data_IF_135351803340
#
_entry.id   IF_135351803340
#
_cell.length_a   1.000
_cell.length_b   1.000
_cell.length_c   1.000
_cell.angle_alpha   90.00
_cell.angle_beta   90.00
_cell.angle_gamma   90.00
#
_symmetry.space_group_name_H-M   'P 1'
#
loop_
_entity.id
_entity.type
_entity.pdbx_description
1 polymer ?
#
# COMPACT_ATOMS: atom_id res chain seq x y z
N UNK A 1 5.20 -16.24 4.57
CA UNK A 1 4.77 -15.61 3.16
C UNK A 1 3.60 -14.71 4.14
N UNK A 2 4.04 -13.07 3.99
CA UNK A 2 2.99 -12.23 4.40
C UNK A 2 1.50 -12.49 3.46
N UNK A 3 0.29 -12.74 3.64
CA UNK A 3 -0.54 -12.74 3.18
C UNK A 3 -1.22 -10.96 2.71
N UNK A 4 -1.39 -10.82 1.44
CA UNK A 4 -1.83 -9.43 0.97
C UNK A 4 -3.52 -9.97 0.21
N UNK A 5 -3.93 -9.08 -0.11
CA UNK A 5 -5.34 -8.76 -1.05
C UNK A 5 -5.18 -9.70 -2.35
N UNK A 6 -4.05 -9.63 -2.84
CA UNK A 6 -3.55 -10.87 -4.04
C UNK A 6 -2.36 -11.35 -3.55
N UNK A 7 -1.93 -12.57 -4.25
CA UNK A 7 -0.64 -13.85 -4.34
C UNK A 7 0.45 -12.48 -4.79
N UNK A 8 1.45 -12.02 -3.86
CA UNK A 8 2.90 -11.13 -4.48
C UNK A 8 3.62 -12.43 -5.12
N UNK A 9 3.45 -13.30 -4.90
CA UNK A 9 4.59 -15.04 -5.46
C UNK A 9 4.41 -14.99 -6.90
N UNK A 10 2.99 -14.47 -7.45
CA UNK A 10 2.51 -14.81 -8.96
C UNK A 10 2.68 -13.13 -9.61
N UNK A 11 4.09 -13.84 -10.19
CA UNK A 11 4.70 -12.83 -11.44
C UNK A 11 4.56 -12.63 -12.67
N UNK A 12 3.65 -13.80 -12.97
CA UNK A 12 3.04 -13.68 -14.27
C UNK A 12 1.59 -13.47 -14.07
N UNK A 13 0.90 -12.65 -13.46
CA UNK A 13 -0.68 -12.05 -13.53
C UNK A 13 -0.94 -12.29 -15.09
N UNK A 14 -2.69 -13.11 -15.05
CA UNK A 14 -3.33 -13.10 -16.44
C UNK A 14 -4.48 -12.19 -16.34
N UNK A 15 -4.86 -11.65 -17.05
CA UNK A 15 -6.54 -11.45 -17.29
C UNK A 15 -7.42 -12.24 -18.74
N UNK A 16 -8.12 -12.45 -18.52
CA UNK A 16 -8.97 -12.78 -19.49
C UNK A 16 -9.39 -11.86 -20.26
N UNK A 17 -9.60 -10.71 -20.31
CA UNK A 17 -9.62 -9.40 -21.26
C UNK A 17 -7.83 -8.86 -21.62
N UNK A 18 -6.95 -9.06 -22.13
CA UNK A 18 -5.72 -8.11 -22.07
C UNK A 18 -6.08 -8.51 -23.57
N UNK A 19 -6.43 -9.41 -24.12
CA UNK A 19 -6.74 -9.52 -26.07
C UNK A 19 -7.48 -8.17 -26.62
N UNK A 20 -8.64 -7.99 -25.54
CA UNK A 20 -9.51 -7.19 -26.00
C UNK A 20 -9.14 -5.40 -25.80
N UNK A 21 -8.51 -5.31 -25.06
CA UNK A 21 -8.14 -4.09 -24.48
C UNK A 21 -6.46 -3.48 -24.24
N UNK A 22 -6.22 -2.76 -25.27
CA UNK A 22 -4.79 -2.51 -25.11
C UNK A 22 -3.95 -1.81 -24.33
N UNK A 23 -4.72 -1.01 -23.38
CA UNK A 23 -4.24 -0.55 -22.46
C UNK A 23 -4.24 -1.71 -21.07
N UNK A 24 -5.21 -2.08 -21.07
CA UNK A 24 -5.64 -3.23 -19.89
C UNK A 24 -3.61 -3.88 -20.39
N UNK A 25 -3.52 -4.27 -21.33
CA UNK A 25 -2.45 -5.08 -21.86
C UNK A 25 -0.95 -4.48 -21.26
N UNK A 26 -1.40 -3.13 -21.72
CA UNK A 26 -0.23 -2.90 -21.05
C UNK A 26 0.02 -2.26 -19.89
N UNK A 27 -0.82 -2.06 -19.58
CA UNK A 27 -0.98 -2.44 -17.73
C UNK A 27 -0.53 -3.75 -17.26
N UNK A 28 -1.04 -4.88 -17.73
CA UNK A 28 -0.71 -6.61 -17.29
C UNK A 28 0.64 -6.55 -17.71
N UNK A 29 1.60 -5.88 -18.75
CA UNK A 29 2.95 -5.81 -19.33
C UNK A 29 3.94 -5.16 -17.64
N UNK A 30 3.21 -3.92 -17.47
CA UNK A 30 3.74 -3.39 -16.39
C UNK A 30 4.09 -4.27 -15.48
N UNK A 31 2.50 -4.71 -14.94
CA UNK A 31 2.83 -5.94 -13.51
C UNK A 31 3.67 -6.62 -13.74
N UNK A 32 3.96 -7.56 -14.62
CA UNK A 32 4.45 -8.64 -14.82
C UNK A 32 6.30 -8.27 -14.88
N UNK A 33 6.63 -6.73 -14.95
CA UNK A 33 7.96 -6.97 -14.72
C UNK A 33 8.11 -6.35 -13.48
N UNK A 34 7.29 -6.13 -12.49
CA UNK A 34 7.39 -6.37 -10.95
C UNK A 34 7.97 -7.60 -10.12
N UNK A 35 8.66 -7.96 -9.80
CA UNK A 35 8.63 -8.52 -8.26
C UNK A 35 7.94 -8.17 -6.95
N UNK A 36 6.89 -8.85 -6.99
CA UNK A 36 6.16 -7.98 -5.38
C UNK A 36 6.51 -8.87 -4.14
N UNK A 37 7.02 -9.94 -4.55
CA UNK A 37 7.67 -10.99 -3.33
C UNK A 37 9.12 -9.55 -2.62
N UNK A 38 9.90 -9.61 -3.79
CA UNK A 38 11.14 -8.74 -3.34
C UNK A 38 10.98 -7.75 -3.31
N UNK A 39 10.25 -6.70 -3.58
CA UNK A 39 9.24 -5.65 -3.24
C UNK A 39 9.68 -5.60 -1.92
N UNK A 40 8.67 -6.51 -1.13
CA UNK A 40 7.98 -6.25 0.34
C UNK A 40 9.24 -6.91 0.72
N UNK A 41 10.00 -7.73 0.85
CA UNK A 41 11.85 -8.37 1.39
C UNK A 41 12.28 -6.81 1.65
N UNK A 42 12.48 -6.25 0.48
CA UNK A 42 13.52 -5.34 0.60
C UNK A 42 13.10 -4.15 1.50
N UNK A 43 11.90 -3.82 1.34
CA UNK A 43 11.35 -2.77 1.93
C UNK A 43 11.05 -2.73 3.53
N UNK A 44 10.98 -4.07 3.88
CA UNK A 44 10.78 -4.70 5.34
C UNK A 44 12.41 -4.44 5.79
N UNK A 45 13.09 -5.09 4.87
CA UNK A 45 14.82 -5.49 5.43
C UNK A 45 15.19 -3.88 5.56
N UNK A 46 15.26 -2.71 4.11
CA UNK A 46 15.24 -1.75 4.39
C UNK A 46 15.03 -0.62 5.68
N UNK A 47 13.72 -1.00 6.03
CA UNK A 47 13.14 -0.16 7.08
C UNK A 47 13.83 -0.96 8.45
N UNK A 48 13.62 -2.19 8.50
CA UNK A 48 14.67 -3.09 9.77
C UNK A 48 16.01 -2.21 9.96
N UNK A 49 16.90 -2.24 9.34
CA UNK A 49 18.37 -1.87 9.08
C UNK A 49 18.30 -0.64 9.29
N UNK A 50 17.53 0.57 8.70
CA UNK A 50 17.95 1.99 8.95
C UNK A 50 17.52 2.36 10.02
N UNK A 51 15.98 1.44 10.98
CA UNK A 51 15.76 1.61 12.35
C UNK A 51 16.80 1.41 13.35
N UNK A 52 17.25 0.44 13.16
CA UNK A 52 18.51 -0.05 13.76
C UNK A 52 20.06 0.83 14.01
N UNK A 53 19.88 1.27 12.63
CA UNK A 53 21.29 2.22 12.15
C UNK A 53 20.40 3.45 13.29
N UNK A 54 19.73 3.98 13.30
CA UNK A 54 19.20 5.67 13.86
C UNK A 54 19.25 5.40 15.02
N UNK A 55 18.23 4.35 15.73
CA UNK A 55 18.43 3.66 17.14
C UNK A 55 19.68 3.69 18.20
N UNK A 56 21.08 2.81 17.30
CA UNK A 56 22.20 3.07 17.52
C UNK A 56 23.05 4.63 17.74
N UNK A 57 22.63 5.45 16.51
CA UNK A 57 23.21 6.54 16.38
C UNK A 57 22.51 7.52 17.50
N UNK A 58 21.00 7.26 17.78
CA UNK A 58 20.89 8.52 18.67
C UNK A 58 20.13 7.86 20.25
N UNK A 59 20.95 7.26 20.50
CA UNK A 59 20.59 6.30 21.88
C UNK A 59 20.75 7.28 22.62
N UNK A 60 20.75 8.07 22.72
CA UNK A 60 20.82 9.04 24.01
C UNK A 60 20.14 10.49 23.65
N UNK A 61 19.12 10.65 22.31
CA UNK A 61 18.53 12.03 21.91
C UNK A 61 17.07 11.34 21.09
N UNK A 62 16.45 11.20 22.66
CA UNK A 62 14.96 10.56 22.18
C UNK A 62 13.91 11.38 21.18
N UNK A 63 14.56 13.23 21.07
CA UNK A 63 13.75 14.00 20.30
C UNK A 63 14.70 13.33 18.69
N UNK A 64 15.60 13.94 18.63
CA UNK A 64 15.57 13.40 17.41
C UNK A 64 15.17 11.90 16.54
N UNK A 65 15.19 11.14 17.50
CA UNK A 65 14.83 9.72 17.56
C UNK A 65 13.20 9.43 17.10
N UNK A 66 12.21 10.65 17.93
CA UNK A 66 11.13 11.27 17.69
C UNK A 66 11.09 11.41 15.68
N UNK A 67 11.65 12.64 16.00
CA UNK A 67 11.45 13.21 14.37
C UNK A 67 12.02 12.19 13.35
N UNK A 68 13.23 11.60 13.64
CA UNK A 68 13.09 9.91 12.61
C UNK A 68 12.16 9.30 12.42
N UNK A 69 11.52 8.95 13.72
CA UNK A 69 9.98 7.98 13.71
C UNK A 69 8.95 8.96 12.65
N UNK A 70 8.98 10.03 13.08
CA UNK A 70 7.27 11.14 12.45
C UNK A 70 8.14 10.75 10.93
N UNK A 71 9.00 11.00 10.20
CA UNK A 71 9.66 11.13 9.12
C UNK A 71 9.69 9.61 8.79
N UNK A 72 10.25 9.05 9.01
CA UNK A 72 10.57 7.12 8.46
C UNK A 72 9.06 6.67 8.58
N UNK A 73 8.23 6.96 9.03
CA UNK A 73 6.87 6.00 9.65
C UNK A 73 5.92 6.89 10.27
N UNK A 74 5.57 7.42 9.43
CA UNK A 74 4.60 8.52 9.40
C UNK A 74 2.66 8.08 9.82
N UNK A 75 2.57 6.73 10.41
CA UNK A 75 1.61 6.36 10.40
C UNK A 75 1.99 5.67 11.90
N UNK A 76 2.84 4.84 11.77
CA UNK A 76 3.54 3.50 12.71
C UNK A 76 3.89 4.24 13.96
N UNK A 77 4.38 5.80 13.81
CA UNK A 77 5.15 5.97 15.06
C UNK A 77 3.44 6.59 15.99
N UNK A 78 2.85 7.00 15.39
CA UNK A 78 1.21 7.41 16.26
C UNK A 78 0.70 6.22 17.37
N UNK A 79 1.12 5.06 17.48
CA UNK A 79 0.98 3.82 18.11
C UNK A 79 1.66 3.22 18.47
N UNK A 80 3.18 3.39 17.90
CA UNK A 80 4.45 2.17 18.38
C UNK A 80 5.68 3.33 18.30
N UNK A 81 6.35 3.23 19.02
CA UNK A 81 7.85 3.58 19.70
C UNK A 81 8.80 2.88 18.75
N UNK A 82 10.29 3.45 19.05
CA UNK A 82 10.91 2.77 18.15
C UNK A 82 11.45 0.74 18.14
N UNK A 83 11.16 0.46 19.59
CA UNK A 83 11.57 -0.61 20.10
C UNK A 83 10.30 -1.84 19.62
N UNK A 84 9.14 -1.13 19.78
CA UNK A 84 7.62 -1.83 19.17
C UNK A 84 8.09 -1.89 17.55
N UNK A 85 8.54 -0.73 16.98
CA UNK A 85 8.23 -0.79 15.25
C UNK A 85 9.43 -2.27 14.98
N UNK A 86 10.72 -2.01 15.83
CA UNK A 86 11.36 -2.57 15.62
C UNK A 86 10.96 -4.63 15.50
N UNK A 87 10.89 -4.71 17.12
CA UNK A 87 10.01 -6.31 17.33
C UNK A 87 8.82 -6.35 16.10
N UNK A 88 7.58 -5.35 15.75
CA UNK A 88 6.92 -5.65 14.33
C UNK A 88 7.70 -5.39 13.10
N UNK A 89 8.63 -5.07 12.97
CA UNK A 89 9.75 -5.38 11.81
C UNK A 89 10.15 -6.51 11.49
N UNK A 90 10.85 -7.49 12.75
CA UNK A 90 11.46 -8.38 12.74
C UNK A 90 10.13 -9.04 12.44
N UNK A 91 8.99 -9.31 13.09
CA UNK A 91 8.23 -10.27 12.98
C UNK A 91 7.73 -10.36 11.65
N UNK A 92 7.48 -9.33 10.91
CA UNK A 92 7.09 -9.26 9.62
C UNK A 92 8.46 -10.06 8.80
N UNK A 93 9.19 -9.94 8.35
CA UNK A 93 10.67 -10.11 8.37
C UNK A 93 10.32 -11.61 8.02
N UNK A 94 10.68 -12.52 9.21
CA UNK A 94 10.59 -13.51 9.93
C UNK A 94 9.17 -14.12 8.80
N UNK A 95 7.52 -13.75 9.32
CA UNK A 95 6.49 -14.11 8.48
C UNK A 95 6.86 -14.10 6.75
N UNK A 96 7.12 -13.30 5.99
CA UNK A 96 7.19 -13.01 4.99
C UNK A 96 8.75 -13.53 4.49
N UNK A 97 9.36 -14.43 4.98
CA UNK A 97 10.41 -15.86 4.69
C UNK A 97 10.02 -16.84 4.89
N UNK A 98 9.01 -17.56 5.32
CA UNK A 98 8.58 -18.09 5.67
C UNK A 98 7.68 -19.18 4.48
N UNK A 99 8.63 -19.09 4.01
CA UNK A 99 8.13 -20.03 2.71
C UNK A 99 6.68 -20.99 2.28
N UNK A 100 6.29 -21.67 3.07
CA UNK A 100 5.86 -22.82 3.49
C UNK A 100 4.12 -22.40 4.57
N UNK A 101 4.27 -21.16 4.67
CA UNK A 101 3.44 -20.78 5.71
C UNK A 101 2.99 -19.19 5.21
N UNK A 102 1.16 -19.08 5.47
CA UNK A 102 1.10 -17.49 4.96
C UNK A 102 0.17 -16.95 6.05
N UNK A 103 0.64 -15.84 6.34
CA UNK A 103 0.51 -15.10 7.49
C UNK A 103 -0.57 -13.87 7.15
N UNK A 104 -1.67 -13.54 7.62
CA UNK A 104 -2.45 -12.58 7.55
C UNK A 104 -1.53 -11.92 9.08
N UNK A 105 -1.72 -10.39 8.16
CA UNK A 105 -1.46 -8.88 8.76
C UNK A 105 -2.89 -8.38 9.59
N UNK A 106 -2.78 -7.21 10.60
CA UNK A 106 -3.80 -6.56 11.36
C UNK A 106 -3.44 -5.42 10.97
N UNK A 107 -4.33 -4.31 11.44
CA UNK A 107 -4.10 -2.71 10.59
C UNK A 107 -2.95 -2.25 11.57
N UNK A 108 -2.55 -2.89 12.23
CA UNK A 108 -0.83 -2.10 12.81
C UNK A 108 0.62 -2.89 11.80
N UNK A 109 0.15 -3.99 11.65
CA UNK A 109 1.32 -4.50 10.61
C UNK A 109 0.92 -3.93 9.00
N UNK A 110 0.05 -4.00 8.76
CA UNK A 110 -0.80 -2.68 7.05
C UNK A 110 -0.04 -1.45 7.07
N UNK A 111 -0.28 -0.43 8.68
CA UNK A 111 -0.15 0.15 8.61
C UNK A 111 1.94 0.52 8.51
N UNK A 112 2.10 -0.21 9.22
CA UNK A 112 3.83 -0.57 9.33
C UNK A 112 4.60 -0.93 7.63
N UNK A 113 3.94 -1.77 6.96
CA UNK A 113 3.93 -2.33 5.55
C UNK A 113 3.93 -0.76 5.02
N UNK A 114 2.72 -0.61 4.96
CA UNK A 114 2.60 0.97 4.20
C UNK A 114 3.81 1.86 4.11
N UNK A 115 3.76 2.54 5.47
CA UNK A 115 4.94 3.47 5.78
C UNK A 115 6.31 2.93 5.19
N UNK A 116 6.93 0.83 5.02
CA UNK A 116 7.80 0.91 4.83
C UNK A 116 8.28 0.96 3.68
N UNK A 117 6.86 0.33 2.55
CA UNK A 117 6.94 0.32 0.88
C UNK A 117 7.11 1.38 0.50
N UNK A 118 6.50 2.69 0.95
CA UNK A 118 5.99 3.75 0.53
C UNK A 118 7.67 4.79 0.78
N UNK A 119 8.14 4.59 1.41
CA UNK A 119 9.73 5.15 1.75
C UNK A 119 10.53 4.36 1.02
N UNK A 120 10.22 2.91 1.21
CA UNK A 120 11.52 2.35 0.28
C UNK A 120 11.18 2.20 -1.51
N UNK A 121 10.04 2.29 -1.59
CA UNK A 121 10.04 2.59 -3.40
C UNK A 121 10.43 3.80 -3.74
N UNK A 122 10.20 5.55 -3.04
CA UNK A 122 10.72 6.33 -3.34
C UNK A 122 12.06 6.17 -3.52
N UNK A 123 12.96 5.58 -2.49
CA UNK A 123 14.60 5.42 -2.48
C UNK A 123 15.01 4.75 -3.75
N UNK A 124 14.62 3.25 -3.94
CA UNK A 124 14.64 2.17 -5.18
C UNK A 124 14.24 3.26 -6.46
N UNK A 125 13.21 3.58 -6.79
CA UNK A 125 13.24 4.62 -7.97
C UNK A 125 14.08 5.84 -8.03
N UNK A 126 14.74 6.07 -7.06
CA UNK A 126 15.62 7.40 -7.57
C UNK A 126 17.09 6.24 -7.55
N UNK A 127 17.25 5.22 -7.01
CA UNK A 127 18.68 4.69 -7.35
C UNK A 127 18.39 4.06 -9.09
N UNK A 128 17.25 3.80 -9.22
CA UNK A 128 17.02 3.74 -10.64
C UNK A 128 17.55 4.50 -11.43
N UNK A 129 17.32 5.93 -11.51
CA UNK A 129 17.57 7.02 -11.80
C UNK A 129 19.15 7.14 -11.96
N UNK A 130 19.63 6.96 -10.82
CA UNK A 130 21.41 7.42 -10.20
C UNK A 130 22.06 6.08 -10.63
N UNK A 131 21.70 5.09 -10.28
CA UNK A 131 22.42 3.73 -10.71
C UNK A 131 21.91 2.84 -10.99
N UNK A 132 21.08 2.67 -12.28
CA UNK A 132 20.67 1.69 -12.61
C UNK A 132 21.20 0.19 -12.47
N UNK A 133 22.22 -0.05 -12.52
CA UNK A 133 23.04 -1.50 -12.25
C UNK A 133 22.87 -2.26 -10.86
N UNK A 134 22.87 -0.89 -10.08
CA UNK A 134 22.49 -1.09 -8.37
C UNK A 134 21.09 -1.54 -8.39
N UNK A 135 20.08 -1.08 -8.77
CA UNK A 135 18.60 -1.01 -8.56
C UNK A 135 18.34 -2.83 -9.60
N UNK A 136 18.49 -2.98 -10.66
CA UNK A 136 19.14 -4.31 -11.00
C UNK A 136 19.75 -5.57 -10.06
N UNK A 137 20.61 -5.22 -9.06
CA UNK A 137 20.85 -5.82 -8.16
C UNK A 137 19.50 -6.47 -7.11
N UNK A 138 18.72 -5.74 -7.14
CA UNK A 138 17.49 -5.76 -6.11
C UNK A 138 16.58 -7.20 -6.68
N UNK A 139 16.77 -6.82 -7.87
CA UNK A 139 15.49 -7.94 -8.36
C UNK A 139 14.37 -7.72 -8.84
N UNK A 140 13.84 -5.70 -8.51
CA UNK A 140 12.35 -5.83 -8.34
C UNK A 140 12.21 -5.12 -8.97
N UNK A 141 12.45 -4.65 -10.40
CA UNK A 141 11.80 -4.25 -11.51
C UNK A 141 12.67 -4.53 -12.55
N UNK A 142 12.03 -4.60 -13.61
CA UNK A 142 12.74 -4.99 -14.95
C UNK A 142 12.61 -3.80 -15.68
N UNK A 143 13.70 -2.99 -15.47
CA UNK A 143 13.75 -1.66 -16.49
C UNK A 143 12.53 -0.27 -15.93
N UNK A 144 11.69 -0.52 -15.02
CA UNK A 144 10.65 0.39 -14.80
C UNK A 144 10.79 0.92 -13.07
N UNK A 145 9.73 1.70 -13.20
CA UNK A 145 9.95 2.33 -12.22
C UNK A 145 8.61 1.88 -11.32
N UNK A 146 8.60 1.89 -9.75
CA UNK A 146 7.48 1.21 -8.94
C UNK A 146 6.47 2.13 -9.20
N UNK A 147 5.20 2.16 -9.02
CA UNK A 147 4.22 3.02 -8.46
C UNK A 147 3.73 2.35 -7.58
N UNK A 148 4.16 3.16 -6.28
CA UNK A 148 3.57 2.61 -4.80
C UNK A 148 1.70 2.52 -4.96
N UNK A 149 1.76 3.99 -5.31
CA UNK A 149 0.14 3.84 -4.92
C UNK A 149 -0.75 2.87 -5.76
N UNK A 150 -0.49 2.66 -7.01
CA UNK A 150 -1.27 1.46 -8.18
C UNK A 150 -0.55 0.18 -7.45
N UNK A 151 0.46 -0.08 -6.71
CA UNK A 151 0.91 -1.34 -5.99
C UNK A 151 -0.19 -1.70 -4.54
N UNK A 152 -0.43 -0.28 -3.99
CA UNK A 152 -1.15 -0.41 -3.19
C UNK A 152 -2.92 -0.64 -3.28
N UNK A 153 -3.17 -0.16 -4.24
CA UNK A 153 -4.47 -0.35 -4.20
C UNK A 153 -4.62 -1.70 -5.05
N UNK A 154 -3.59 -2.47 -5.34
CA UNK A 154 -3.93 -3.82 -5.50
C UNK A 154 -3.72 -5.00 -4.61
N UNK A 155 -2.85 -4.72 -3.92
CA UNK A 155 -2.48 -5.63 -2.81
C UNK A 155 -3.02 -5.44 -1.38
N UNK A 156 -3.15 -4.43 -0.76
CA UNK A 156 -3.97 -3.69 0.13
C UNK A 156 -5.47 -4.45 0.16
N UNK A 157 -5.47 -5.02 1.02
CA UNK A 157 -7.27 -5.04 1.28
C UNK A 157 -7.79 -4.28 1.72
N UNK A 158 -7.85 -2.80 2.54
CA UNK A 158 -8.01 -2.02 2.81
C UNK A 158 -7.41 -0.49 3.66
N UNK A 159 -7.42 0.30 2.98
CA UNK A 159 -6.75 1.98 3.98
C UNK A 159 -7.34 2.09 5.13
N UNK A 160 -8.01 1.22 5.60
CA UNK A 160 -9.42 1.83 6.75
C UNK A 160 -8.01 2.58 8.25
N UNK A 161 -7.03 1.77 8.54
CA UNK A 161 -5.99 2.74 9.39
C UNK A 161 -5.57 4.22 8.83
N UNK A 162 -5.84 4.42 7.66
CA UNK A 162 -5.10 6.00 6.64
C UNK A 162 -7.05 6.47 7.32
N UNK A 163 -7.95 6.73 7.61
CA UNK A 163 -8.93 7.00 7.84
C UNK A 163 -8.53 8.31 8.46
N UNK A 164 -9.05 9.95 8.16
CA UNK A 164 -8.33 11.09 8.53
C UNK A 164 -7.50 11.81 7.55
N UNK A 165 -6.70 10.78 6.82
CA UNK A 165 -5.96 11.78 5.92
C UNK A 165 -6.57 11.33 4.24
N UNK A 166 -5.98 12.56 3.99
CA UNK A 166 -5.95 12.59 2.51
C UNK A 166 -5.23 11.46 1.73
N UNK A 167 -6.33 10.62 0.92
CA UNK A 167 -5.64 9.69 -0.08
C UNK A 167 -5.72 10.43 -1.49
N UNK A 168 -4.67 9.81 -2.35
CA UNK A 168 -4.88 10.71 -3.47
C UNK A 168 -5.64 10.09 -4.45
N UNK A 169 -6.10 10.25 -5.75
CA UNK A 169 -7.02 9.73 -6.24
C UNK A 169 -6.99 8.16 -6.83
N UNK A 170 -5.60 8.15 -7.24
CA UNK A 170 -5.06 6.31 -7.08
C UNK A 170 -5.55 5.65 -6.23
N UNK A 171 -6.02 5.77 -5.08
CA UNK A 171 -6.52 5.00 -4.45
C UNK A 171 -8.23 5.17 -4.45
N UNK A 172 -8.67 5.76 -5.18
CA UNK A 172 -9.60 6.14 -5.18
C UNK A 172 -11.34 4.65 -4.37
N UNK A 173 -10.83 3.87 -4.87
CA UNK A 173 -12.34 2.89 -3.79
C UNK A 173 -11.98 3.28 -2.26
N UNK A 174 -10.62 3.27 -1.74
CA UNK A 174 -10.05 3.41 -0.63
C UNK A 174 -10.67 4.76 0.01
N UNK A 175 -9.92 5.92 -1.01
CA UNK A 175 -10.45 7.23 -0.70
C UNK A 175 -12.07 7.12 -0.48
N UNK A 176 -12.69 6.95 -1.25
CA UNK A 176 -14.21 7.06 -1.56
C UNK A 176 -14.93 6.24 0.30
N UNK A 177 -14.29 4.80 0.41
CA UNK A 177 -14.94 4.12 1.49
C UNK A 177 -14.47 4.70 3.20
N UNK A 178 -13.08 5.44 3.09
CA UNK A 178 -12.45 6.22 3.86
C UNK A 178 -13.93 7.41 3.90
N UNK A 179 -13.67 7.75 3.23
CA UNK A 179 -15.00 9.44 3.39
C UNK A 179 -15.60 8.81 3.85
N UNK A 180 -16.67 8.33 3.19
CA UNK A 180 -17.80 7.98 3.98
C UNK A 180 -18.11 7.43 5.37
N UNK A 181 -17.22 6.28 5.98
CA UNK A 181 -17.05 6.44 7.23
C UNK A 181 -16.42 7.48 7.91
N UNK A 182 -15.67 8.19 7.50
CA UNK A 182 -15.16 9.40 7.67
C UNK A 182 -16.53 10.35 8.49
N UNK A 183 -17.43 10.43 7.16
CA UNK A 183 -18.49 11.24 7.12
C UNK A 183 -19.75 11.03 8.37
N UNK A 184 -19.78 9.63 8.24
CA UNK A 184 -20.79 9.14 9.32
C UNK A 184 -20.26 9.14 10.71
N UNK A 185 -18.84 9.06 11.12
CA UNK A 185 -18.31 9.19 12.22
C UNK A 185 -18.60 11.00 12.58
N UNK A 186 -18.30 11.46 11.76
CA UNK A 186 -18.49 13.08 11.98
C UNK A 186 -19.98 13.25 12.30
N UNK A 187 -20.55 12.61 11.84
CA UNK A 187 -22.21 12.98 12.10
C UNK A 187 -22.81 12.78 13.44
N UNK A 188 -22.06 11.24 13.82
CA UNK A 188 -22.35 10.86 14.86
C UNK A 188 -22.01 11.68 16.17
N UNK A 189 -20.66 11.97 15.97
CA UNK A 189 -20.22 13.29 16.69
C UNK A 189 -20.60 14.52 16.89
N UNK A 190 -21.62 14.90 15.92
CA UNK A 190 -22.08 15.93 15.85
C UNK A 190 -23.77 15.89 16.76
N UNK A 191 -23.63 14.34 17.03
CA UNK A 191 -25.01 14.26 17.13
C UNK A 191 -25.05 14.07 19.00
N UNK A 192 -23.93 14.24 19.43
CA UNK A 192 -23.57 14.39 20.74
C UNK A 192 -22.96 12.83 21.54
N UNK A 193 -22.31 12.53 20.54
CA UNK A 193 -21.26 10.93 20.78
C UNK A 193 -19.89 11.14 21.30
N UNK A 194 -19.73 9.95 21.66
CA UNK A 194 -18.20 10.43 21.74
C UNK A 194 -17.49 9.78 20.89
N UNK A 195 -15.91 10.34 20.37
CA UNK A 195 -14.86 9.38 19.05
C UNK A 195 -15.12 7.93 19.51
N UNK A 196 -15.06 7.72 20.22
CA UNK A 196 -15.11 6.08 20.45
C UNK A 196 -16.45 5.59 20.24
N UNK A 197 -17.46 5.89 21.30
CA UNK A 197 -18.96 5.60 20.66
C UNK A 197 -18.81 5.70 19.25
N UNK A 198 -18.74 6.74 18.29
CA UNK A 198 -18.89 6.97 16.99
C UNK A 198 -18.47 5.75 16.28
N UNK A 199 -17.09 5.59 16.63
CA UNK A 199 -16.17 4.72 15.88
C UNK A 199 -17.00 3.09 15.80
N UNK A 200 -17.13 3.10 17.05
CA UNK A 200 -17.52 1.51 17.52
C UNK A 200 -18.87 1.41 16.81
N UNK A 201 -19.77 2.17 16.46
CA UNK A 201 -20.80 2.12 15.39
C UNK A 201 -20.75 1.86 14.49
N UNK A 202 -19.82 2.50 13.69
CA UNK A 202 -19.61 2.44 12.71
C UNK A 202 -18.92 0.72 11.71
N UNK A 203 -18.22 0.46 12.63
CA UNK A 203 -17.59 -0.75 13.32
C UNK A 203 -18.34 -1.87 12.19
N UNK A 204 -19.37 -2.42 12.40
CA UNK A 204 -20.24 -3.82 11.92
C UNK A 204 -21.02 -3.23 10.25
N UNK A 205 -21.16 -1.85 10.46
CA UNK A 205 -21.74 -1.65 9.04
C UNK A 205 -20.61 -2.13 7.95
N UNK A 206 -19.33 -1.42 8.15
CA UNK A 206 -18.16 -1.37 6.93
C UNK A 206 -17.35 -2.41 7.19
N UNK A 207 -17.60 -3.85 8.09
CA UNK A 207 -17.26 -4.89 8.77
C UNK A 207 -15.67 -4.64 8.94
N UNK A 208 -15.15 -3.45 9.42
CA UNK A 208 -13.78 -3.01 10.14
C UNK A 208 -13.55 -3.76 10.91
N UNK A 209 -12.25 -4.30 10.87
CA UNK A 209 -11.05 -4.70 11.74
C UNK A 209 -10.75 -4.14 12.99
N UNK A 210 -11.26 -5.27 14.31
CA UNK A 210 -11.02 -4.36 15.79
C UNK A 210 -9.67 -3.73 15.52
N UNK A 211 -8.69 -4.02 15.10
CA UNK A 211 -7.63 -2.91 15.11
C UNK A 211 -7.09 -1.77 14.27
N UNK A 212 -8.04 -1.76 13.29
CA UNK A 212 -8.20 -0.49 12.50
C UNK A 212 -8.94 0.35 13.47
N UNK A 213 -10.04 0.36 14.38
CA UNK A 213 -10.77 0.65 15.35
C UNK A 213 -9.47 1.20 16.53
N UNK A 214 -8.34 0.46 17.00
CA UNK A 214 -7.31 0.98 17.80
C UNK A 214 -6.31 1.96 17.14
N UNK A 215 -6.47 1.74 16.16
CA UNK A 215 -5.02 2.53 15.09
C UNK A 215 -5.71 3.80 15.26
N UNK A 216 -7.08 4.24 14.51
CA UNK A 216 -7.89 5.19 14.70
C UNK A 216 -8.31 6.34 16.08
N UNK A 217 -8.30 5.42 17.23
CA UNK A 217 -8.29 5.45 18.55
C UNK A 217 -6.79 6.27 18.80
N UNK A 218 -5.61 6.17 18.62
CA UNK A 218 -4.41 6.00 19.26
C UNK A 218 -3.99 4.94 20.20
N UNK A 219 -4.99 3.75 20.06
CA UNK A 219 -4.93 2.90 21.41
C UNK A 219 -3.11 2.31 21.16
N UNK A 220 -2.96 2.47 22.72
CA UNK A 220 -1.45 1.31 22.43
C UNK A 220 -1.53 0.22 22.44
N UNK A 221 -0.67 -0.74 21.38
CA UNK A 221 -0.68 -2.07 20.80
C UNK A 221 -0.08 -3.14 22.22
N UNK A 222 -0.95 -3.85 22.17
CA UNK A 222 -1.12 -4.86 23.10
C UNK A 222 -0.39 -5.81 22.67
N UNK A 223 0.16 -7.32 23.66
CA UNK A 223 1.14 -8.15 23.29
C UNK A 223 0.48 -8.89 22.23
N UNK A 224 -1.23 -9.40 22.20
CA UNK A 224 -2.26 -9.97 21.34
C UNK A 224 -2.23 -9.00 19.65
N UNK A 225 -1.95 -7.99 19.48
CA UNK A 225 -1.81 -6.96 18.69
C UNK A 225 -0.73 -7.33 17.63
N UNK A 226 0.61 -7.70 18.31
CA UNK A 226 1.62 -7.94 17.81
C UNK A 226 1.78 -9.38 16.80
N UNK A 227 1.07 -10.08 17.17
CA UNK A 227 0.63 -11.42 16.76
C UNK A 227 0.35 -11.72 14.99
N UNK A 228 1.04 -11.78 14.37
CA UNK A 228 0.97 -12.68 12.94
C UNK A 228 0.14 -14.03 12.61
N UNK A 229 -1.48 -14.06 12.38
CA UNK A 229 -2.15 -15.21 12.44
C UNK A 229 -1.82 -15.55 11.01
N UNK A 230 -1.45 -16.96 11.71
CA UNK A 230 -1.36 -18.24 10.37
C UNK A 230 -2.65 -18.73 9.54
N UNK A 231 -2.55 -18.37 7.96
CA UNK A 231 -3.60 -18.69 7.41
C UNK A 231 -3.55 -20.04 7.11
N UNK A 232 -3.01 -20.73 6.17
CA UNK A 232 -2.75 -21.64 5.82
C UNK A 232 -1.42 -21.90 5.05
N UNK A 233 -1.52 -23.80 4.47
CA UNK A 233 -0.30 -23.74 3.71
C UNK A 233 -0.64 -23.41 2.08
N UNK A 234 -1.92 -23.32 1.74
CA UNK A 234 -2.78 -24.05 0.20
C UNK A 234 -3.10 -22.40 -0.04
N UNK A 235 -3.50 -21.43 1.24
CA UNK A 235 -4.35 -20.33 1.17
C UNK A 235 -5.07 -20.06 0.23
N UNK A 236 -6.25 -20.83 0.59
CA UNK A 236 -7.49 -20.74 -0.25
C UNK A 236 -8.14 -19.62 -0.44
N UNK A 237 -7.80 -18.65 0.53
CA UNK A 237 -8.35 -16.68 0.08
C UNK A 237 -8.27 -16.48 -1.65
N UNK A 238 -7.09 -16.76 -1.76
CA UNK A 238 -6.88 -16.55 -3.27
C UNK A 238 -7.58 -17.02 -4.18
N UNK A 239 -8.21 -18.31 -3.99
CA UNK A 239 -9.11 -19.31 -4.69
C UNK A 239 -10.71 -18.12 -5.20
N UNK A 240 -10.96 -17.94 -3.81
CA UNK A 240 -11.88 -17.09 -3.97
C UNK A 240 -11.84 -15.66 -4.86
N UNK A 241 -10.46 -15.41 -5.58
CA UNK A 241 -10.24 -14.31 -6.21
C UNK A 241 -10.57 -14.88 -7.40
N UNK A 242 -10.13 -15.77 -7.87
CA UNK A 242 -10.58 -16.38 -9.30
C UNK A 242 -11.53 -17.37 -9.77
N UNK A 243 -12.34 -17.38 -8.64
CA UNK A 243 -14.06 -18.29 -9.04
C UNK A 243 -14.29 -16.78 -9.81
N UNK A 244 -15.37 -17.41 -10.63
CA UNK A 244 -16.24 -16.70 -11.46
C UNK A 244 -17.69 -16.65 -10.54
N UNK A 245 -18.03 -15.73 -10.09
CA UNK A 245 -19.61 -15.49 -9.38
C UNK A 245 -20.56 -15.25 -10.43
N UNK A 246 -21.64 -16.14 -10.59
CA UNK A 246 -22.72 -15.54 -11.65
C UNK A 246 -23.60 -14.71 -10.52
N UNK A 247 -23.41 -13.42 -10.20
CA UNK A 247 -24.48 -12.17 -10.38
C UNK A 247 -24.79 -12.32 -8.99
N UNK A 248 -23.69 -11.83 -8.03
CA UNK A 248 -23.74 -11.27 -6.27
C UNK A 248 -23.08 -9.61 -6.29
N UNK A 249 -22.33 -9.44 -7.36
CA UNK A 249 -21.71 -8.16 -7.11
C UNK A 249 -22.52 -7.30 -8.77
N UNK A 250 -23.94 -6.54 -8.74
CA UNK A 250 -24.37 -6.12 -9.76
C UNK A 250 -23.98 -5.34 -10.87
N UNK A 251 -22.44 -5.87 -11.56
CA UNK A 251 -22.06 -5.48 -12.80
C UNK A 251 -21.16 -6.51 -13.38
N UNK A 252 -21.02 -7.51 -12.32
CA UNK A 252 -19.53 -8.59 -12.45
C UNK A 252 -20.48 -9.86 -13.54
N UNK A 253 -20.88 -9.85 -14.13
CA UNK A 253 -21.71 -11.32 -14.88
C UNK A 253 -20.49 -11.86 -15.39
N UNK A 254 -20.24 -13.12 -14.92
CA UNK A 254 -19.26 -13.75 -15.42
C UNK A 254 -17.79 -13.03 -15.28
N UNK A 255 -17.16 -11.89 -14.80
CA UNK A 255 -16.08 -11.69 -14.49
C UNK A 255 -15.30 -12.34 -12.97
N UNK A 256 -14.36 -12.53 -12.85
CA UNK A 256 -13.86 -12.37 -11.30
C UNK A 256 -13.23 -10.99 -10.89
N UNK A 257 -13.12 -11.77 -9.60
CA UNK A 257 -12.94 -10.28 -8.59
C UNK A 257 -11.57 -9.86 -8.91
N UNK A 258 -10.55 -10.64 -9.23
CA UNK A 258 -9.10 -10.80 -10.12
C UNK A 258 -8.97 -10.15 -11.37
N UNK A 259 -10.30 -10.29 -12.03
CA UNK A 259 -10.12 -9.78 -13.26
C UNK A 259 -10.41 -7.91 -13.44
N UNK A 260 -11.54 -7.60 -12.74
CA UNK A 260 -12.16 -6.85 -11.69
C UNK A 260 -11.29 -5.53 -11.70
N UNK A 261 -10.45 -6.48 -10.41
CA UNK A 261 -9.28 -5.61 -9.77
C UNK A 261 -8.47 -4.49 -10.98
N UNK A 262 -7.88 -6.10 -12.04
CA UNK A 262 -6.72 -5.22 -12.79
C UNK A 262 -7.81 -4.38 -14.07
N UNK A 263 -8.58 -5.03 -14.47
CA UNK A 263 -9.52 -3.57 -15.50
C UNK A 263 -9.58 -1.95 -14.41
N UNK A 264 -10.30 -2.10 -13.32
CA UNK A 264 -9.95 -1.04 -12.60
C UNK A 264 -8.98 -0.49 -12.24
N UNK A 265 -7.46 -1.46 -11.81
CA UNK A 265 -6.46 -0.52 -11.61
C UNK A 265 -5.82 0.05 -13.00
N UNK A 266 -6.22 -0.87 -14.59
CA UNK A 266 -5.39 -0.16 -15.51
C UNK A 266 -5.84 1.01 -15.62
N UNK A 267 -7.27 1.40 -15.32
CA UNK A 267 -8.35 2.76 -15.67
C UNK A 267 -7.43 3.41 -14.35
N UNK A 268 -6.96 3.50 -13.81
CA UNK A 268 -6.40 4.39 -12.76
C UNK A 268 -5.26 5.11 -13.23
N UNK A 269 -4.56 3.66 -13.59
CA UNK A 269 -2.98 3.77 -13.90
C UNK A 269 -3.33 4.59 -15.18
N UNK A 270 -3.55 4.17 -16.34
CA UNK A 270 -4.07 4.83 -17.37
C UNK A 270 -4.44 6.56 -17.31
N UNK A 271 -5.33 6.88 -16.41
CA UNK A 271 -5.92 8.38 -16.14
C UNK A 271 -4.29 8.96 -16.03
N UNK A 272 -3.75 8.63 -14.67
CA UNK A 272 -2.67 9.28 -13.95
C UNK A 272 -1.48 9.26 -15.32
N UNK A 273 -1.09 8.30 -15.78
CA UNK A 273 -0.40 8.41 -17.14
C UNK A 273 -0.86 9.65 -17.95
N UNK A 274 -2.15 9.54 -18.44
CA UNK A 274 -2.72 10.89 -19.57
C UNK A 274 -2.65 11.89 -18.78
N UNK A 275 -2.52 11.96 -17.65
CA UNK A 275 -2.27 13.66 -16.91
C UNK A 275 -0.83 13.92 -16.92
N UNK A 276 0.05 12.88 -16.80
CA UNK A 276 1.21 13.07 -16.47
C UNK A 276 1.93 13.38 -17.99
N UNK A 277 1.33 13.31 -19.14
CA UNK A 277 1.70 13.39 -20.40
C UNK A 277 1.25 14.72 -20.60
N UNK A 278 -0.49 15.24 -20.37
CA UNK A 278 -0.54 16.36 -20.36
C UNK A 278 0.33 17.73 -19.50
N UNK A 279 0.79 17.36 -18.19
CA UNK A 279 1.93 18.37 -17.93
C UNK A 279 2.96 18.25 -18.29
N UNK A 280 3.36 17.21 -18.60
CA UNK A 280 4.65 17.25 -19.83
C UNK A 280 4.65 17.65 -20.65
N UNK A 281 3.78 18.10 -21.33
CA UNK A 281 3.24 18.86 -22.85
C UNK A 281 3.19 20.32 -22.64
N UNK A 282 2.22 20.21 -21.85
CA UNK A 282 2.40 22.22 -20.60
C UNK A 282 3.74 22.21 -20.24
N UNK A 283 4.12 21.65 -19.77
CA UNK A 283 5.51 21.84 -19.48
C UNK A 283 6.42 21.87 -20.73
N UNK A 284 6.67 21.37 -21.46
CA UNK A 284 7.46 21.63 -23.08
C UNK A 284 7.15 22.91 -23.75
N UNK A 285 5.80 23.24 -23.59
CA UNK A 285 5.29 24.71 -24.39
C UNK A 285 5.61 25.66 -23.92
N UNK A 286 5.51 25.55 -21.97
CA UNK A 286 5.99 26.99 -21.66
C UNK A 286 7.53 27.17 -21.69
N UNK A 287 8.30 25.92 -21.79
CA UNK A 287 9.83 25.99 -21.83
C UNK A 287 10.20 26.31 -23.03
N UNK A 288 9.42 26.07 -24.08
CA UNK A 288 9.40 26.21 -25.67
C UNK A 288 9.37 27.93 -25.63
N UNK A 289 7.89 28.51 -25.39
CA UNK A 289 7.85 29.96 -25.55
C UNK A 289 8.69 31.28 -24.20
N UNK A 290 9.52 30.60 -23.16
CA UNK A 290 10.84 31.34 -22.34
C UNK A 290 11.69 30.94 -23.68
N UNK A 291 12.21 29.90 -24.50
CA UNK A 291 13.66 30.05 -24.89
C UNK A 291 12.80 31.17 -26.19
N UNK A 292 11.78 31.44 -26.74
CA UNK A 292 11.69 32.70 -27.90
C UNK A 292 11.51 33.39 -27.12
N UNK A 293 11.35 33.79 -26.05
CA UNK A 293 11.53 35.15 -25.48
C UNK A 293 13.17 35.60 -24.89
N UNK A 294 13.97 34.53 -24.71
CA UNK A 294 15.23 34.48 -24.51
C UNK A 294 16.70 34.97 -25.88
N UNK A 295 15.73 34.69 -27.27
CA UNK A 295 16.34 35.29 -27.78
C UNK A 295 16.09 36.18 -28.95
N UNK A 296 16.08 37.64 -27.84
CA UNK A 296 15.78 38.86 -28.37
C UNK A 296 16.63 39.61 -27.81
#
# INVERSE_FOLDING_TARGET
MLAFAKDITQNQPKTSKESDNDELKQYMEYQRKLNHERLVFHALDYAKNHLQLNMKKLDQDEKQLGEYLQGAFPISHRFADAETIMLLLRKLGNGHNSTNNWYRMNAYYYALVFDSMKRFVKIYNQLGLEAPEKAKEYGIAEGVQIDFDDWAYLYFPDLDFHIGNDLGYTHYPFAKRNKAIEDEISEKIKSGSSQEEAINAVKDQYEMDETSLKVLLGKPITPEDTELFFTSVENPIYEALTESEDGRWGMMDGESLLDHSYYMGSHLKVWEWRKREEVEAETEEVLRELNKTSSK
#
